data_IF_087001229264
#
_entry.id   IF_087001229264
#
_cell.length_a   1.000
_cell.length_b   1.000
_cell.length_c   1.000
_cell.angle_alpha   90.00
_cell.angle_beta   90.00
_cell.angle_gamma   90.00
#
_symmetry.space_group_name_H-M   'P 1'
#
loop_
_entity.id
_entity.type
_entity.pdbx_description
1 polymer ?
#
# COMPACT_ATOMS: atom_id res chain seq x y z
N UNK A 1 5.26 -7.21 16.65
CA UNK A 1 5.89 -6.42 15.45
C UNK A 1 5.67 -4.70 15.50
N UNK A 2 6.78 -3.97 15.16
CA UNK A 2 6.62 -2.60 15.66
C UNK A 2 5.61 -1.90 14.41
N UNK A 3 4.44 -1.33 14.56
CA UNK A 3 4.19 -0.54 13.15
C UNK A 3 4.65 0.00 12.84
N UNK A 4 5.38 0.77 13.48
CA UNK A 4 5.93 2.12 12.44
C UNK A 4 7.39 1.61 11.66
N UNK A 5 7.79 0.58 11.88
CA UNK A 5 8.62 0.32 10.88
C UNK A 5 8.49 -0.22 9.91
N UNK A 6 6.53 -0.64 9.44
CA UNK A 6 6.11 -0.60 8.26
C UNK A 6 5.81 0.68 7.74
N UNK A 7 5.74 1.98 8.12
CA UNK A 7 5.39 3.06 8.01
C UNK A 7 6.25 3.34 6.69
N UNK A 8 5.49 4.27 5.70
CA UNK A 8 6.46 4.40 5.11
C UNK A 8 6.92 5.89 4.30
N UNK A 9 8.34 5.81 3.69
CA UNK A 9 8.20 7.32 3.58
C UNK A 9 7.84 7.95 2.41
N UNK A 10 7.57 8.76 1.85
CA UNK A 10 7.53 9.61 0.62
C UNK A 10 7.71 8.50 -0.66
N UNK A 11 9.35 8.44 -0.94
CA UNK A 11 9.55 8.33 -1.84
C UNK A 11 9.14 6.13 -2.14
N UNK A 12 9.24 5.89 -0.99
CA UNK A 12 8.58 4.00 -0.68
C UNK A 12 6.99 4.20 -1.26
N UNK A 13 6.26 5.60 -0.52
CA UNK A 13 4.90 5.63 -0.66
C UNK A 13 4.46 5.61 -2.27
N UNK A 14 5.67 6.67 -2.83
CA UNK A 14 5.36 6.88 -4.54
C UNK A 14 5.38 5.09 -5.30
N UNK A 15 6.50 4.54 -4.98
CA UNK A 15 6.98 3.03 -5.18
C UNK A 15 5.96 2.31 -5.00
N UNK A 16 4.81 2.14 -3.51
CA UNK A 16 4.06 1.67 -3.41
C UNK A 16 2.35 1.95 -4.30
N UNK A 17 2.35 3.22 -4.53
CA UNK A 17 0.83 3.47 -5.45
C UNK A 17 1.58 3.46 -6.59
N UNK A 18 2.18 3.01 -7.43
CA UNK A 18 2.48 2.41 -8.57
C UNK A 18 2.13 0.55 -8.71
N UNK A 19 2.75 0.05 -7.56
CA UNK A 19 2.48 -1.10 -7.50
C UNK A 19 1.00 -1.42 -7.18
N UNK A 20 0.39 -1.11 -6.37
CA UNK A 20 -0.65 -1.31 -6.16
C UNK A 20 -1.72 -0.40 -6.86
N UNK A 21 -1.52 0.34 -8.10
CA UNK A 21 -2.31 0.43 -9.21
C UNK A 21 -1.94 -0.58 -10.71
N UNK A 22 -1.28 -1.54 -10.23
CA UNK A 22 -0.78 -2.50 -11.39
C UNK A 22 -1.69 -3.79 -11.26
N UNK A 23 -2.02 -4.21 -12.18
CA UNK A 23 -2.47 -5.27 -12.26
C UNK A 23 -2.01 -6.65 -12.10
N UNK A 24 -0.40 -6.15 -12.62
CA UNK A 24 0.81 -7.09 -12.74
C UNK A 24 2.02 -6.99 -11.80
N UNK A 25 2.98 -7.87 -11.76
CA UNK A 25 4.18 -7.57 -10.96
C UNK A 25 4.83 -7.11 -11.57
N UNK A 26 5.63 -5.79 -11.22
CA UNK A 26 6.62 -5.12 -12.08
C UNK A 26 8.25 -5.44 -11.62
N UNK A 27 8.76 -4.93 -12.42
CA UNK A 27 10.19 -4.68 -12.45
C UNK A 27 10.76 -3.69 -11.79
N UNK A 28 11.85 -3.51 -11.32
CA UNK A 28 12.63 -2.05 -10.96
C UNK A 28 12.53 -1.09 -12.11
N UNK A 29 12.72 -1.71 -13.54
CA UNK A 29 13.02 -0.71 -14.62
C UNK A 29 11.28 -0.32 -15.08
N UNK A 30 10.42 -1.24 -14.66
CA UNK A 30 8.65 -0.68 -14.87
C UNK A 30 8.33 -0.19 -13.88
N UNK A 31 9.14 -0.16 -13.20
CA UNK A 31 8.84 0.99 -11.39
C UNK A 31 9.10 2.52 -12.34
N UNK A 32 10.43 2.52 -12.60
CA UNK A 32 10.90 3.76 -13.04
C UNK A 32 9.83 4.49 -14.04
N UNK A 33 9.66 3.58 -14.75
CA UNK A 33 8.39 4.13 -16.52
C UNK A 33 7.46 4.60 -15.82
N UNK A 34 6.51 3.73 -14.93
CA UNK A 34 5.56 3.88 -14.24
C UNK A 34 5.11 4.96 -13.73
N UNK A 35 6.27 5.88 -12.84
CA UNK A 35 6.58 6.83 -11.54
C UNK A 35 6.57 8.01 -12.64
N UNK A 36 5.91 9.11 -12.19
CA UNK A 36 5.24 10.06 -13.15
C UNK A 36 5.81 11.01 -11.86
N UNK A 37 6.48 12.38 -11.78
CA UNK A 37 6.68 13.17 -10.63
C UNK A 37 7.34 12.69 -9.46
N UNK A 38 7.98 11.50 -9.75
CA UNK A 38 8.65 11.18 -8.85
C UNK A 38 9.77 12.03 -8.39
N UNK A 39 9.87 12.21 -6.65
CA UNK A 39 10.98 12.61 -6.06
C UNK A 39 12.51 12.11 -5.89
N UNK A 40 12.72 10.35 -6.44
CA UNK A 40 13.69 9.98 -6.14
C UNK A 40 14.58 9.57 -7.32
N UNK A 41 15.63 9.57 -7.71
CA UNK A 41 15.98 9.19 -8.72
C UNK A 41 16.43 7.65 -9.21
N UNK A 42 16.24 7.83 -10.60
CA UNK A 42 16.45 6.56 -10.91
C UNK A 42 17.60 5.15 -10.07
N UNK A 43 18.47 5.27 -10.11
CA UNK A 43 19.45 5.20 -9.42
C UNK A 43 19.47 4.65 -7.78
N UNK A 44 18.22 5.56 -7.59
CA UNK A 44 18.16 4.73 -5.84
C UNK A 44 16.70 3.73 -6.01
N UNK A 45 16.03 3.27 -6.98
CA UNK A 45 15.22 2.36 -7.06
C UNK A 45 15.27 0.94 -6.35
N UNK A 46 16.51 0.35 -6.53
CA UNK A 46 17.11 -0.76 -6.07
C UNK A 46 16.90 -0.55 -4.59
N UNK A 47 17.77 0.36 -3.74
CA UNK A 47 17.48 0.78 -2.13
C UNK A 47 16.66 1.08 -1.96
N UNK A 48 15.44 1.53 -2.60
CA UNK A 48 13.96 1.62 -2.18
C UNK A 48 13.38 0.44 -2.07
N UNK A 49 13.21 -0.58 -3.07
CA UNK A 49 12.32 -1.69 -3.26
C UNK A 49 12.65 -2.82 -2.34
N UNK A 50 14.19 -2.44 -2.18
CA UNK A 50 15.35 -3.59 -0.82
C UNK A 50 14.57 -2.99 0.61
N UNK A 51 14.35 -1.78 0.54
CA UNK A 51 13.78 -1.28 1.75
C UNK A 51 12.31 -1.81 2.06
N UNK A 52 11.52 -1.84 1.21
CA UNK A 52 10.06 -2.36 0.82
C UNK A 52 9.92 -3.71 1.23
N UNK A 53 11.05 -4.51 0.88
CA UNK A 53 11.09 -5.96 1.08
C UNK A 53 11.40 -5.98 2.13
N UNK A 54 12.65 -5.37 3.16
CA UNK A 54 12.39 -5.26 4.49
C UNK A 54 11.60 -5.54 5.28
N UNK A 55 10.95 -4.50 5.00
CA UNK A 55 9.44 -4.01 5.41
C UNK A 55 8.93 -4.86 5.30
N UNK A 56 8.70 -6.08 4.23
CA UNK A 56 7.73 -6.97 4.31
C UNK A 56 5.93 -6.43 3.57
N UNK A 57 6.59 -5.21 2.93
CA UNK A 57 5.41 -4.36 2.34
C UNK A 57 5.09 -4.92 0.79
N UNK A 58 6.23 -5.98 0.32
CA UNK A 58 6.02 -6.16 -1.53
C UNK A 58 6.98 -7.56 -1.54
N UNK A 59 6.53 -8.55 -1.59
CA UNK A 59 7.53 -9.74 -2.92
C UNK A 59 8.19 -9.49 -3.84
N UNK A 60 8.87 -10.27 -3.98
CA UNK A 60 9.08 -10.89 -5.32
C UNK A 60 8.25 -12.00 -5.93
N UNK A 61 7.48 -11.92 -6.95
CA UNK A 61 6.44 -12.27 -7.19
C UNK A 61 6.93 -13.35 -8.94
N UNK A 62 8.19 -13.37 -9.76
CA UNK A 62 8.39 -14.07 -10.17
C UNK A 62 9.82 -13.05 -10.56
N UNK A 63 10.03 -13.97 -12.01
CA UNK A 63 11.17 -13.25 -12.64
C UNK A 63 10.75 -12.75 -14.20
N UNK A 64 11.19 -11.94 -14.76
CA UNK A 64 10.91 -11.50 -16.29
C UNK A 64 12.38 -11.67 -16.89
N UNK A 65 12.41 -12.10 -18.02
CA UNK A 65 13.36 -12.59 -19.02
C UNK A 65 14.00 -11.33 -19.60
N UNK A 66 15.36 -11.28 -19.80
CA UNK A 66 15.92 -10.12 -20.34
C UNK A 66 17.02 -10.73 -21.01
N UNK A 67 17.51 -9.59 -21.97
CA UNK A 67 18.46 -10.87 -23.01
C UNK A 67 19.13 -11.33 -22.56
N UNK A 68 20.07 -10.73 -21.51
CA UNK A 68 21.19 -11.97 -21.00
C UNK A 68 21.05 -12.07 -19.99
N UNK A 69 19.67 -12.08 -18.94
CA UNK A 69 19.42 -12.12 -17.79
C UNK A 69 18.40 -12.31 -17.22
N UNK A 70 17.81 -12.57 -15.75
CA UNK A 70 15.99 -12.23 -15.26
C UNK A 70 16.40 -11.14 -14.36
N UNK A 71 15.53 -10.10 -14.25
CA UNK A 71 14.69 -9.31 -13.65
C UNK A 71 14.03 -9.90 -12.47
N UNK A 72 14.15 -9.69 -11.25
CA UNK A 72 13.01 -9.98 -10.54
C UNK A 72 11.74 -8.77 -11.05
N UNK A 73 10.56 -9.34 -10.49
CA UNK A 73 9.88 -8.20 -10.71
C UNK A 73 8.44 -8.21 -9.17
N UNK A 74 7.81 -7.77 -8.87
CA UNK A 74 7.57 -7.55 -7.30
C UNK A 74 6.16 -7.27 -7.36
N UNK A 75 5.16 -7.52 -6.42
CA UNK A 75 3.82 -7.09 -5.94
C UNK A 75 3.93 -7.02 -4.76
N UNK A 76 2.68 -5.89 -4.34
CA UNK A 76 2.67 -5.72 -2.96
C UNK A 76 1.82 -7.12 -2.02
N UNK A 77 2.02 -7.11 -0.93
CA UNK A 77 1.89 -7.93 0.18
C UNK A 77 0.50 -7.77 0.46
N UNK A 78 0.35 -6.65 0.32
CA UNK A 78 -1.11 -6.28 0.90
C UNK A 78 -1.88 -4.82 -0.10
N UNK A 79 -2.63 -4.64 0.14
CA UNK A 79 -3.37 -3.39 -0.63
C UNK A 79 -3.13 -2.60 0.29
N UNK A 80 -3.67 -1.38 -0.54
CA UNK A 80 -3.69 0.44 -0.55
C UNK A 80 -4.48 -0.02 0.91
N UNK A 81 -5.47 -0.33 0.99
CA UNK A 81 -6.82 -0.52 1.90
C UNK A 81 -6.31 -1.25 3.41
N UNK A 82 -5.72 -2.34 2.92
CA UNK A 82 -4.87 -3.00 3.89
C UNK A 82 -3.84 -2.22 4.53
N UNK A 83 -3.08 -1.68 4.10
CA UNK A 83 -2.11 -0.82 4.57
C UNK A 83 -2.42 -0.03 5.20
N UNK A 84 -3.12 1.19 5.17
CA UNK A 84 -3.99 1.85 5.99
C UNK A 84 -4.46 1.31 7.29
N UNK A 85 -5.19 0.44 7.16
CA UNK A 85 -5.99 0.04 8.35
C UNK A 85 -4.98 -0.84 9.17
N UNK A 86 -3.67 -1.76 8.71
CA UNK A 86 -3.03 -2.18 9.71
C UNK A 86 -2.22 -1.51 10.11
N UNK A 87 -1.47 -0.69 9.27
CA UNK A 87 -0.42 0.27 9.80
C UNK A 87 -0.08 1.57 10.79
N UNK A 88 -1.60 2.22 9.98
CA UNK A 88 -2.31 3.53 10.37
C UNK A 88 -3.12 3.72 11.78
N UNK A 89 -4.24 2.57 11.90
CA UNK A 89 -4.97 2.36 12.13
C UNK A 89 -5.02 1.38 13.26
N UNK A 90 -5.16 -0.25 13.18
CA UNK A 90 -5.01 -0.87 14.04
C UNK A 90 -4.57 -0.59 15.30
N UNK A 91 -3.83 -0.35 15.55
CA UNK A 91 -2.68 -0.39 17.01
C UNK A 91 -3.43 1.17 17.36
N UNK A 92 -4.49 2.06 17.10
CA UNK A 92 -5.20 3.08 18.00
C UNK A 92 -6.02 2.44 19.16
N UNK A 93 -5.84 3.47 19.91
CA UNK A 93 -6.70 2.90 21.02
C UNK A 93 -8.15 3.19 20.98
N UNK A 94 -9.33 2.83 22.08
CA UNK A 94 -10.80 2.86 21.83
C UNK A 94 -11.29 4.14 21.06
N UNK A 95 -10.89 5.07 22.20
CA UNK A 95 -11.15 6.61 21.56
C UNK A 95 -10.73 7.29 20.56
N UNK A 96 -9.33 6.57 19.70
CA UNK A 96 -8.91 7.00 19.24
C UNK A 96 -9.92 6.61 17.25
N UNK A 97 -10.27 5.49 18.00
CA UNK A 97 -10.78 4.42 16.72
C UNK A 97 -11.86 4.73 16.47
N UNK A 98 -12.95 4.92 17.88
CA UNK A 98 -14.44 5.68 17.51
C UNK A 98 -14.12 7.00 16.64
N UNK A 99 -13.35 7.90 16.98
CA UNK A 99 -13.41 9.30 16.57
C UNK A 99 -12.92 9.15 14.88
N UNK A 100 -11.99 8.21 14.92
CA UNK A 100 -11.80 8.03 12.77
C UNK A 100 -12.93 7.49 12.32
N UNK A 101 -13.61 6.73 12.76
CA UNK A 101 -14.87 5.47 12.39
C UNK A 101 -15.73 6.65 12.13
N UNK A 102 -16.08 7.92 13.44
CA UNK A 102 -16.87 8.62 13.57
C UNK A 102 -16.69 10.11 12.43
N UNK A 103 -15.39 9.93 12.08
CA UNK A 103 -15.74 11.43 11.62
C UNK A 103 -15.78 10.97 9.44
N UNK A 104 -15.11 9.35 9.71
CA UNK A 104 -15.07 8.83 8.23
C UNK A 104 -16.67 8.48 7.77
N UNK A 105 -17.42 8.53 8.91
CA UNK A 105 -18.94 8.60 8.81
C UNK A 105 -19.32 9.65 8.20
N UNK A 106 -19.31 10.69 9.11
CA UNK A 106 -19.53 12.21 8.78
C UNK A 106 -19.31 12.70 7.56
N UNK A 107 -17.84 11.95 7.00
CA UNK A 107 -17.46 12.61 5.88
C UNK A 107 -18.03 12.08 4.61
N UNK A 108 -18.95 11.29 4.76
CA UNK A 108 -19.45 9.94 3.68
C UNK A 108 -20.81 10.90 3.22
N UNK A 109 -21.05 10.90 1.96
CA UNK A 109 -22.14 12.01 1.42
C UNK A 109 -22.67 10.64 0.43
N UNK A 110 -22.06 9.37 0.20
CA UNK A 110 -23.09 8.64 -0.71
C UNK A 110 -23.58 7.73 0.27
N UNK A 111 -25.25 7.54 -0.04
CA UNK A 111 -25.87 6.65 0.64
C UNK A 111 -26.13 5.93 0.41
N UNK A 112 -25.71 5.24 -0.53
CA UNK A 112 -25.32 3.70 -0.79
C UNK A 112 -24.20 2.79 0.25
N UNK A 113 -23.20 3.84 0.24
CA UNK A 113 -22.00 3.23 0.90
C UNK A 113 -22.68 3.47 2.65
N UNK A 114 -23.48 4.49 2.68
CA UNK A 114 -24.05 4.66 4.13
C UNK A 114 -24.92 3.62 4.50
N UNK A 115 -25.50 2.83 3.53
CA UNK A 115 -26.74 2.10 4.08
C UNK A 115 -25.77 0.50 3.80
N UNK A 116 -24.56 0.32 2.95
CA UNK A 116 -24.13 -0.44 3.35
C UNK A 116 -23.51 -0.87 4.49
N UNK A 117 -22.76 0.11 4.81
CA UNK A 117 -22.37 -0.25 6.58
C UNK A 117 -23.03 -0.33 7.36
N UNK A 118 -24.77 0.64 7.45
CA UNK A 118 -25.38 0.14 8.76
C UNK A 118 -25.73 -1.06 8.04
N UNK A 119 -25.86 -1.99 7.54
CA UNK A 119 -26.05 -3.00 7.59
C UNK A 119 -24.99 -4.00 7.80
N UNK A 120 -23.82 -3.75 7.54
CA UNK A 120 -22.75 -4.48 8.22
C UNK A 120 -22.43 -4.44 9.71
N UNK A 121 -23.01 -3.26 10.38
CA UNK A 121 -22.95 -3.15 11.56
C UNK A 121 -24.17 -3.52 12.28
N UNK A 122 -25.31 -4.24 11.86
CA UNK A 122 -26.50 -4.35 12.35
C UNK A 122 -26.35 -5.93 11.93
N UNK A 123 -25.33 -6.14 11.45
CA UNK A 123 -25.32 -7.90 11.13
C UNK A 123 -24.58 -8.08 12.10
N UNK A 124 -23.53 -7.16 12.69
CA UNK A 124 -22.67 -7.85 13.92
C UNK A 124 -23.43 -7.09 15.14
N UNK A 125 -23.98 -6.97 15.31
CA UNK A 125 -25.01 -6.44 16.18
C UNK A 125 -25.94 -7.51 17.14
#
# INVERSE_FOLDING_TARGET
MNTNAKRLTNSERQIMEVLWKSDVPLSSHDVILASSDKTWKNSSVHLLLNSLLDKELIEVAGFEKRTKNYARVFKPTLSDVDYILTVLIKNSDKEKRAELLSKLIKQENDTEILKDIMMEIQNRL
#
